data_IF_813841420983
#
_entry.id   IF_813841420983
#
_cell.length_a   1.000
_cell.length_b   1.000
_cell.length_c   1.000
_cell.angle_alpha   90.00
_cell.angle_beta   90.00
_cell.angle_gamma   90.00
#
_symmetry.space_group_name_H-M   'P 1'
#
loop_
_entity.id
_entity.type
_entity.pdbx_description
1 polymer ?
#
# COMPACT_ATOMS: atom_id res chain seq x y z
N UNK A 1 -0.41 -4.14 24.07
CA UNK A 1 -0.21 -2.93 22.48
C UNK A 1 1.33 -2.83 22.30
N UNK A 2 2.35 -2.06 23.40
CA UNK A 2 3.28 -1.94 22.99
C UNK A 2 3.93 -3.42 22.77
N UNK A 3 3.66 -4.40 23.89
CA UNK A 3 4.62 -5.57 23.66
C UNK A 3 4.26 -6.46 22.68
N UNK A 4 3.02 -6.51 21.84
CA UNK A 4 2.28 -7.59 20.74
C UNK A 4 2.87 -6.77 19.49
N UNK A 5 2.60 -5.37 19.33
CA UNK A 5 2.35 -4.87 17.80
C UNK A 5 3.81 -4.56 17.32
N UNK A 6 4.52 -3.95 18.36
CA UNK A 6 5.86 -3.62 17.48
C UNK A 6 6.73 -4.68 17.69
N UNK A 7 7.11 -6.02 18.17
CA UNK A 7 7.59 -7.65 17.91
C UNK A 7 7.20 -7.97 16.68
N UNK A 8 5.56 -7.79 16.18
CA UNK A 8 4.82 -8.16 14.88
C UNK A 8 5.48 -7.51 13.62
N UNK A 9 5.22 -6.16 14.27
CA UNK A 9 5.51 -5.33 13.03
C UNK A 9 7.49 -5.20 12.63
N UNK A 10 8.28 -5.37 13.74
CA UNK A 10 9.38 -5.64 13.40
C UNK A 10 10.15 -7.08 12.96
N UNK A 11 9.16 -7.84 12.89
CA UNK A 11 9.21 -9.24 12.55
C UNK A 11 8.85 -9.12 11.02
N UNK A 12 7.70 -8.83 10.88
CA UNK A 12 7.26 -8.48 8.96
C UNK A 12 8.41 -7.82 8.31
N UNK A 13 8.68 -6.75 8.83
CA UNK A 13 9.88 -6.16 8.43
C UNK A 13 11.28 -6.77 8.23
N UNK A 14 11.59 -7.67 9.41
CA UNK A 14 12.31 -8.39 8.97
C UNK A 14 12.15 -9.73 8.20
N UNK A 15 11.22 -10.01 7.63
CA UNK A 15 10.57 -11.23 6.57
C UNK A 15 10.29 -11.16 5.69
N UNK A 16 10.29 -9.73 4.91
CA UNK A 16 10.59 -9.86 3.67
C UNK A 16 9.80 -9.33 2.46
N UNK A 17 8.80 -8.69 3.03
CA UNK A 17 7.50 -7.79 2.19
C UNK A 17 8.24 -6.79 1.08
N UNK A 18 9.29 -5.93 2.01
CA UNK A 18 10.13 -5.13 1.00
C UNK A 18 10.84 -5.55 0.07
N UNK A 19 11.33 -7.28 -0.05
CA UNK A 19 12.06 -8.02 -0.92
C UNK A 19 10.84 -8.40 -2.11
N UNK A 20 9.55 -8.68 -1.64
CA UNK A 20 9.02 -9.24 -2.44
C UNK A 20 8.10 -7.96 -3.89
N UNK A 21 8.16 -6.71 -3.34
CA UNK A 21 7.59 -5.21 -3.90
C UNK A 21 8.83 -5.43 -5.03
N UNK A 22 10.00 -5.52 -4.41
CA UNK A 22 10.95 -5.17 -5.47
C UNK A 22 11.53 -6.13 -6.66
N UNK A 23 11.28 -7.46 -6.43
CA UNK A 23 10.90 -8.33 -7.11
C UNK A 23 10.13 -8.33 -8.18
N UNK A 24 8.88 -8.12 -7.73
CA UNK A 24 7.92 -7.65 -8.83
C UNK A 24 8.20 -6.47 -9.30
N UNK A 25 8.60 -5.44 -8.70
CA UNK A 25 8.79 -4.42 -9.88
C UNK A 25 10.21 -4.86 -10.89
N UNK A 26 11.34 -5.23 -10.37
CA UNK A 26 12.11 -5.56 -11.38
C UNK A 26 11.27 -6.80 -12.74
N UNK A 27 10.61 -7.28 -12.22
CA UNK A 27 9.74 -8.48 -13.16
C UNK A 27 8.77 -7.46 -14.21
N UNK A 28 8.13 -6.29 -13.77
CA UNK A 28 7.75 -5.52 -14.29
C UNK A 28 8.77 -4.65 -15.29
N UNK A 29 9.84 -4.23 -14.67
CA UNK A 29 10.43 -4.12 -16.00
C UNK A 29 11.23 -4.29 -17.02
N UNK A 30 11.51 -5.59 -16.45
CA UNK A 30 11.88 -6.46 -17.54
C UNK A 30 10.87 -6.95 -18.59
N UNK A 31 9.56 -6.68 -18.34
CA UNK A 31 8.69 -7.15 -19.24
C UNK A 31 8.60 -5.68 -19.97
N UNK A 32 8.39 -4.72 -19.42
CA UNK A 32 8.60 -3.16 -19.98
C UNK A 32 9.58 -3.02 -21.07
N UNK A 33 10.90 -3.48 -20.77
CA UNK A 33 12.09 -3.54 -21.73
C UNK A 33 11.59 -4.28 -23.14
N UNK A 34 10.97 -5.71 -22.55
CA UNK A 34 11.12 -6.24 -23.87
C UNK A 34 9.88 -5.69 -24.88
N UNK A 35 9.04 -5.33 -24.12
CA UNK A 35 7.71 -4.43 -24.77
C UNK A 35 8.20 -2.99 -25.54
N UNK A 36 9.08 -2.97 -25.41
CA UNK A 36 10.37 -1.35 -25.89
C UNK A 36 10.69 -2.18 -27.52
N UNK A 37 11.33 -2.91 -26.80
CA UNK A 37 11.74 -3.77 -28.08
C UNK A 37 11.06 -4.51 -29.16
N UNK A 38 9.71 -4.80 -29.09
CA UNK A 38 8.75 -5.10 -29.74
C UNK A 38 8.44 -3.76 -30.49
N UNK A 39 8.27 -2.40 -29.90
CA UNK A 39 8.00 -1.04 -30.57
C UNK A 39 9.10 -1.12 -31.20
N UNK A 40 10.50 -0.99 -30.58
CA UNK A 40 11.35 -0.87 -32.00
C UNK A 40 11.53 -1.82 -32.93
N UNK A 41 11.11 -2.92 -33.01
CA UNK A 41 10.61 -3.82 -33.98
C UNK A 41 9.68 -3.72 -34.66
N UNK A 42 8.23 -2.89 -34.52
CA UNK A 42 7.31 -2.51 -34.95
C UNK A 42 8.17 -1.20 -36.33
N UNK A 43 8.75 -0.26 -35.64
CA UNK A 43 8.83 1.03 -36.30
C UNK A 43 10.05 0.32 -36.99
N UNK A 44 10.86 -0.60 -37.31
CA UNK A 44 11.77 -1.24 -37.97
C UNK A 44 10.52 -1.91 -39.40
N UNK A 45 9.91 -2.18 -38.75
CA UNK A 45 8.73 -3.04 -39.86
C UNK A 45 8.09 -1.92 -41.11
N UNK A 46 7.92 -0.70 -40.51
CA UNK A 46 7.44 0.16 -41.11
C UNK A 46 7.88 0.87 -42.24
N UNK A 47 9.69 1.11 -41.82
CA UNK A 47 10.52 1.14 -42.46
C UNK A 47 10.82 1.01 -43.72
N UNK A 48 10.90 -1.11 -43.42
CA UNK A 48 11.19 -2.29 -44.56
C UNK A 48 9.88 -1.98 -45.38
N UNK A 49 8.81 -1.38 -45.10
CA UNK A 49 7.39 -1.18 -45.61
C UNK A 49 8.11 -0.04 -46.82
N UNK A 50 7.97 1.03 -46.25
CA UNK A 50 8.01 2.60 -46.98
C UNK A 50 9.61 2.33 -47.85
N UNK A 51 10.13 1.57 -47.51
CA UNK A 51 11.45 1.72 -48.31
C UNK A 51 10.84 0.52 -49.38
N UNK A 52 10.22 -0.26 -49.19
CA UNK A 52 9.86 -1.17 -50.11
C UNK A 52 10.22 -2.41 -50.46
N UNK A 53 11.22 -2.58 -49.26
CA UNK A 53 11.51 -3.94 -48.96
C UNK A 53 10.89 -4.82 -48.52
N UNK A 54 9.62 -4.71 -47.95
CA UNK A 54 8.50 -5.28 -47.81
C UNK A 54 7.59 -5.41 -48.92
N UNK A 55 6.94 -6.17 -49.11
CA UNK A 55 5.60 -6.53 -49.74
C UNK A 55 4.17 -6.63 -48.36
N UNK A 56 3.59 -5.76 -49.36
CA UNK A 56 2.50 -5.22 -47.80
C UNK A 56 2.02 -6.92 -47.34
N UNK A 57 1.60 -7.94 -47.98
CA UNK A 57 1.41 -9.14 -47.54
C UNK A 57 1.75 -9.42 -46.44
N UNK A 58 3.65 -9.59 -46.51
CA UNK A 58 4.23 -10.07 -45.47
C UNK A 58 4.38 -8.93 -44.31
N UNK A 59 4.62 -7.54 -44.99
CA UNK A 59 4.25 -6.64 -43.68
C UNK A 59 2.78 -6.95 -42.49
N UNK A 60 1.94 -6.83 -43.23
CA UNK A 60 0.63 -7.41 -42.54
C UNK A 60 0.54 -8.81 -41.80
N UNK A 61 1.02 -10.11 -42.62
CA UNK A 61 1.55 -11.15 -41.56
C UNK A 61 2.50 -11.29 -40.34
N UNK A 62 3.76 -10.25 -40.55
CA UNK A 62 4.60 -9.94 -39.45
C UNK A 62 3.97 -9.23 -38.42
N UNK A 63 3.30 -8.30 -38.75
CA UNK A 63 2.82 -7.06 -37.93
C UNK A 63 1.53 -7.31 -36.99
N UNK A 64 0.71 -8.53 -37.47
CA UNK A 64 -0.12 -8.95 -37.25
C UNK A 64 0.32 -10.40 -35.82
N UNK A 65 1.65 -10.85 -36.08
CA UNK A 65 2.10 -11.56 -34.98
C UNK A 65 3.17 -10.63 -34.20
N UNK A 66 3.08 -9.41 -34.66
CA UNK A 66 4.15 -9.07 -33.46
C UNK A 66 3.27 -7.85 -32.64
N UNK A 67 1.95 -7.36 -32.72
CA UNK A 67 1.06 -6.96 -32.58
C UNK A 67 0.35 -7.92 -31.34
N UNK A 68 0.19 -9.30 -31.55
CA UNK A 68 -0.04 -10.04 -30.90
C UNK A 68 0.59 -9.77 -29.51
N UNK A 69 1.82 -10.30 -29.99
CA UNK A 69 3.11 -10.69 -28.68
C UNK A 69 2.94 -9.34 -27.90
N UNK A 70 3.08 -8.11 -28.42
CA UNK A 70 2.79 -7.04 -27.73
C UNK A 70 1.57 -6.94 -26.79
N UNK A 71 0.29 -6.94 -27.17
CA UNK A 71 -1.08 -7.78 -26.41
C UNK A 71 -0.68 -8.29 -25.45
N UNK A 72 0.03 -9.58 -25.35
CA UNK A 72 0.43 -10.68 -24.81
C UNK A 72 1.39 -9.85 -23.36
N UNK A 73 2.29 -9.25 -23.76
CA UNK A 73 3.14 -8.40 -22.97
C UNK A 73 2.53 -7.17 -21.78
N UNK A 74 1.37 -6.80 -22.74
CA UNK A 74 0.67 -5.52 -22.07
C UNK A 74 0.01 -6.30 -21.29
N UNK A 75 -0.90 -7.10 -21.05
CA UNK A 75 -1.75 -7.65 -20.59
C UNK A 75 -0.60 -8.60 -19.13
N UNK A 76 -0.02 -9.22 -19.62
CA UNK A 76 1.20 -9.48 -18.47
C UNK A 76 1.69 -8.47 -17.23
N UNK A 77 1.70 -7.32 -17.82
CA UNK A 77 2.49 -5.67 -17.43
C UNK A 77 1.19 -5.93 -16.76
N UNK A 78 -0.01 -5.87 -16.97
CA UNK A 78 -0.99 -5.17 -16.45
C UNK A 78 -1.78 -6.17 -14.82
N UNK A 79 -1.41 -7.45 -15.56
CA UNK A 79 -1.50 -8.52 -14.37
C UNK A 79 -0.62 -8.50 -13.31
N UNK A 80 0.74 -8.24 -13.53
CA UNK A 80 1.93 -7.91 -12.86
C UNK A 80 1.74 -6.36 -11.82
N UNK A 81 1.35 -5.42 -12.34
CA UNK A 81 0.82 -4.59 -11.89
C UNK A 81 -0.27 -4.74 -10.81
N UNK A 82 -1.30 -4.96 -11.21
CA UNK A 82 -2.52 -4.78 -10.15
C UNK A 82 -2.29 -6.62 -9.30
N UNK A 83 -0.90 -7.41 -9.16
CA UNK A 83 -0.50 -7.91 -8.18
C UNK A 83 0.16 -7.29 -7.27
N UNK A 84 0.94 -6.41 -7.72
CA UNK A 84 1.58 -5.32 -6.32
C UNK A 84 1.02 -5.29 -4.86
N UNK A 85 1.19 -5.86 -4.36
CA UNK A 85 0.19 -5.36 -2.52
C UNK A 85 0.52 -3.82 -2.44
N UNK A 86 -0.28 -2.74 -2.05
CA UNK A 86 0.10 -1.71 -1.71
C UNK A 86 0.93 -1.80 -0.93
N UNK A 87 2.08 -1.58 -1.01
CA UNK A 87 3.43 -1.96 -0.07
C UNK A 87 3.45 -0.84 1.20
N UNK A 88 3.02 -1.68 1.95
CA UNK A 88 2.72 -1.10 3.53
C UNK A 88 4.57 -1.23 3.93
N UNK A 89 5.10 0.05 4.52
CA UNK A 89 6.55 0.25 4.28
C UNK A 89 6.52 0.23 5.88
N UNK A 90 6.39 -1.26 6.09
CA UNK A 90 6.70 -2.23 7.40
C UNK A 90 7.59 -1.03 8.78
N UNK A 91 8.65 -0.95 8.13
CA UNK A 91 9.97 -0.40 8.39
C UNK A 91 9.30 1.52 9.25
N UNK A 92 9.36 1.93 8.00
CA UNK A 92 8.31 3.41 8.33
C UNK A 92 7.37 3.42 9.45
N UNK A 93 6.47 2.58 9.26
CA UNK A 93 5.64 2.31 10.35
C UNK A 93 6.49 1.99 11.46
N UNK A 94 7.00 1.11 11.73
CA UNK A 94 7.83 0.37 13.19
C UNK A 94 8.06 2.17 13.60
N UNK A 95 8.99 2.78 12.49
CA UNK A 95 9.90 4.39 13.07
C UNK A 95 8.87 5.02 13.55
N UNK A 96 7.45 4.89 12.91
CA UNK A 96 6.37 6.07 13.58
C UNK A 96 6.01 5.83 14.39
N UNK A 97 5.23 4.65 14.60
CA UNK A 97 4.89 3.71 16.13
C UNK A 97 5.79 4.30 16.92
N UNK A 98 7.47 3.82 16.94
CA UNK A 98 8.47 3.91 17.94
C UNK A 98 8.36 5.86 18.34
N UNK A 99 8.59 6.86 17.24
CA UNK A 99 8.05 7.80 17.56
C UNK A 99 7.18 8.74 18.25
N UNK A 100 5.83 8.08 18.01
CA UNK A 100 5.12 8.50 18.75
C UNK A 100 4.40 7.85 20.35
N UNK A 101 4.88 6.87 20.48
CA UNK A 101 5.60 5.95 21.84
C UNK A 101 6.00 7.07 22.88
N UNK A 102 7.44 7.74 22.02
CA UNK A 102 8.27 8.57 22.77
C UNK A 102 7.81 9.71 22.69
N UNK A 103 7.00 10.21 21.78
CA UNK A 103 6.37 11.59 22.05
C UNK A 103 5.35 11.99 23.26
N UNK A 104 4.38 10.78 23.12
CA UNK A 104 3.15 10.54 24.47
C UNK A 104 3.85 10.54 25.65
N UNK A 105 4.96 9.72 25.90
CA UNK A 105 5.81 9.86 26.74
C UNK A 105 6.37 11.08 27.36
N UNK A 106 7.00 11.68 26.31
CA UNK A 106 7.65 12.90 26.86
C UNK A 106 6.53 14.25 27.04
N UNK A 107 7.17 15.28 27.58
CA UNK A 107 6.43 16.68 27.62
C UNK A 107 6.57 17.55 27.00
N UNK A 108 7.81 17.75 25.87
CA UNK A 108 8.30 18.42 25.19
C UNK A 108 7.18 18.84 23.94
N UNK A 109 6.55 17.95 23.51
CA UNK A 109 5.22 18.41 22.32
C UNK A 109 4.23 19.08 23.27
N UNK A 110 3.26 19.61 22.57
CA UNK A 110 2.51 20.60 22.62
C UNK A 110 0.82 19.27 22.17
N UNK A 111 -0.18 19.68 23.11
CA UNK A 111 -1.46 18.86 22.32
C UNK A 111 -2.38 18.96 21.38
N UNK A 112 -1.64 19.97 20.21
CA UNK A 112 -2.29 19.61 18.59
C UNK A 112 -1.25 18.71 18.16
N UNK A 113 0.31 18.79 18.64
CA UNK A 113 1.31 18.13 17.74
C UNK A 113 0.80 16.35 17.93
N UNK A 114 0.87 16.66 19.42
CA UNK A 114 0.52 14.93 20.10
C UNK A 114 -0.58 14.42 19.01
N UNK A 115 -1.87 15.19 18.82
CA UNK A 115 -2.92 14.55 18.14
C UNK A 115 -3.13 14.38 16.84
N UNK A 116 -1.99 15.39 16.24
CA UNK A 116 -1.53 15.39 14.69
C UNK A 116 -1.01 14.01 14.89
N UNK A 117 -0.36 13.88 15.80
CA UNK A 117 0.94 12.25 15.48
C UNK A 117 -0.10 11.05 15.90
N UNK A 118 -0.91 11.03 16.78
CA UNK A 118 -1.69 9.74 17.38
C UNK A 118 -2.72 9.46 15.63
N UNK A 119 -3.13 10.88 15.37
CA UNK A 119 -4.11 10.96 14.06
C UNK A 119 -3.83 9.71 12.89
N UNK A 120 -2.28 9.71 12.47
CA UNK A 120 -1.36 9.35 11.91
C UNK A 120 -1.45 7.77 12.19
N UNK A 121 -1.22 7.60 13.65
CA UNK A 121 -1.17 5.79 13.76
C UNK A 121 -2.56 5.11 13.89
N UNK A 122 -3.53 5.79 14.58
CA UNK A 122 -4.76 5.27 14.78
C UNK A 122 -5.46 5.21 14.13
N UNK A 123 -6.26 4.14 13.71
CA UNK A 123 -7.25 4.46 12.43
C UNK A 123 -8.82 4.61 13.12
N UNK A 124 -9.04 3.97 14.36
CA UNK A 124 -10.08 3.93 15.21
C UNK A 124 -10.15 3.10 16.90
N UNK A 125 -11.06 4.27 17.42
CA UNK A 125 -10.93 3.82 19.00
C UNK A 125 -12.25 3.39 19.41
N UNK A 126 -12.12 2.40 19.58
CA UNK A 126 -13.76 1.49 20.11
C UNK A 126 -13.53 1.66 21.95
N UNK A 127 -14.93 2.34 21.99
CA UNK A 127 -15.16 2.38 23.83
C UNK A 127 -16.78 1.79 24.11
N UNK A 128 -16.23 0.94 24.83
CA UNK A 128 -17.02 0.14 25.37
C UNK A 128 -17.27 0.65 27.30
N UNK A 129 -18.78 1.41 27.45
CA UNK A 129 -18.78 2.22 28.34
C UNK A 129 -19.71 1.13 29.12
N UNK A 130 -19.82 0.42 30.53
CA UNK A 130 -20.62 0.00 31.49
C UNK A 130 -21.52 0.91 32.11
N UNK A 131 -22.72 1.56 31.10
CA UNK A 131 -23.67 1.80 31.37
C UNK A 131 -24.36 2.98 30.43
N UNK A 132 -25.39 2.93 29.80
CA UNK A 132 -26.03 3.57 28.54
C UNK A 132 -26.02 4.91 29.12
N UNK A 133 -25.34 6.12 28.55
CA UNK A 133 -25.53 7.48 28.44
C UNK A 133 -26.73 7.80 28.46
N UNK A 134 -27.89 7.99 29.38
CA UNK A 134 -28.66 8.87 29.88
C UNK A 134 -30.49 7.82 28.98
N UNK A 135 -31.21 7.20 30.26
CA UNK A 135 -32.22 6.95 29.49
C UNK A 135 -33.26 8.41 29.55
N UNK A 136 -34.06 9.04 28.98
CA UNK A 136 -34.72 10.69 28.67
C UNK A 136 -35.30 10.65 30.13
N UNK A 137 -35.02 11.44 31.12
CA UNK A 137 -36.27 11.44 32.41
C UNK A 137 -36.00 11.37 33.43
N UNK A 138 -34.36 11.21 33.83
CA UNK A 138 -33.76 10.82 35.77
C UNK A 138 -33.26 12.43 35.95
N UNK A 139 -33.73 13.44 36.70
CA UNK A 139 -33.34 14.12 37.36
C UNK A 139 -33.34 13.85 38.74
N UNK A 140 -32.04 13.63 39.04
CA UNK A 140 -31.48 14.28 40.61
C UNK A 140 -30.18 13.30 41.11
N UNK A 141 -29.25 13.85 41.17
CA UNK A 141 -27.97 13.20 41.83
C UNK A 141 -27.69 11.69 41.63
N UNK A 142 -26.53 12.09 40.78
CA UNK A 142 -25.59 10.48 40.78
C UNK A 142 -24.13 10.66 41.47
N UNK A 143 -24.15 10.11 41.88
CA UNK A 143 -22.73 9.36 42.64
C UNK A 143 -21.63 9.17 42.00
N UNK A 144 -20.68 9.83 41.98
CA UNK A 144 -19.52 9.28 41.09
C UNK A 144 -19.25 7.70 41.70
N UNK A 145 -19.65 7.14 40.99
CA UNK A 145 -19.51 5.55 40.83
C UNK A 145 -18.70 5.32 39.33
N UNK A 146 -17.32 4.28 39.58
CA UNK A 146 -16.36 4.90 38.70
C UNK A 146 -17.14 3.87 37.68
N UNK A 147 -16.73 4.76 36.33
CA UNK A 147 -17.19 4.53 35.44
C UNK A 147 -15.93 3.62 34.40
N UNK A 148 -15.90 2.61 34.67
CA UNK A 148 -14.94 1.44 34.15
C UNK A 148 -15.52 1.36 32.70
N UNK A 149 -14.74 2.13 32.11
CA UNK A 149 -14.66 2.14 30.15
C UNK A 149 -13.11 1.00 29.96
N UNK A 150 -13.74 0.22 28.62
CA UNK A 150 -12.55 0.23 27.73
C UNK A 150 -12.40 0.63 26.85
N UNK A 151 -11.49 0.50 26.62
CA UNK A 151 -11.13 1.20 25.25
C UNK A 151 -9.96 0.73 24.55
N UNK A 152 -10.61 0.13 22.99
CA UNK A 152 -9.77 -1.11 22.08
C UNK A 152 -9.33 -0.04 21.13
N UNK A 153 -8.14 -0.01 20.87
CA UNK A 153 -7.51 1.23 19.55
C UNK A 153 -7.35 0.26 18.69
N UNK A 154 -7.31 0.84 17.54
CA UNK A 154 -7.22 -0.06 16.38
C UNK A 154 -5.88 0.75 15.86
N UNK A 155 -4.59 0.12 15.15
CA UNK A 155 -3.92 1.03 14.49
C UNK A 155 -4.02 0.99 13.05
N UNK A 156 -3.95 1.77 12.15
CA UNK A 156 -3.36 1.73 10.68
C UNK A 156 -1.79 0.64 10.42
N UNK A 157 -1.83 -0.41 10.65
CA UNK A 157 -0.86 -1.19 10.45
C UNK A 157 -1.41 -1.82 9.05
#
# INVERSE_FOLDING_TARGET
MEEEELPALEAKARNGDGDSVKIQQRIIQNLEQKLEGLKDQEEKQYELLETGKYTQELFDRRNSALREKMEDLTNQIRTAKAKIPKSVNYEERSITLKQAIAALRTDDMTVPQKNKLLRTIIDRIEFTGATPLTAPGSRKGRKKGLETFELEIFLRI
#
